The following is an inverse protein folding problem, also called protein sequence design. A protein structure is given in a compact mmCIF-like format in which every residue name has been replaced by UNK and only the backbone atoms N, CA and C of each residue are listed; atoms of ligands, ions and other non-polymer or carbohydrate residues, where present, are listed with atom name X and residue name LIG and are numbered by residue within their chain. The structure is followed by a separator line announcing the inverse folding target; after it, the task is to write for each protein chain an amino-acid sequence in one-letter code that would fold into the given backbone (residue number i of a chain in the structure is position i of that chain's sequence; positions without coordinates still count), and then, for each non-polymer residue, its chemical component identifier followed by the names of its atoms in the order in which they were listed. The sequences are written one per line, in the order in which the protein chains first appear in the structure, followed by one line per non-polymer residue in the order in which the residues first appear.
data_IF_529446113216
#
_entry.id   IF_529446113216
#
_cell.length_a   1.000
_cell.length_b   1.000
_cell.length_c   1.000
_cell.angle_alpha   90.00
_cell.angle_beta   90.00
_cell.angle_gamma   90.00
#
_symmetry.space_group_name_H-M   'P 1'
#
loop_
_entity.id
_entity.type
_entity.pdbx_description
1 polymer ?
#
# COMPACT_ATOMS: atom_id res chain seq x y z
N UNK A 1 10.22 -35.96 7.01
CA UNK A 1 9.83 -36.53 8.31
C UNK A 1 9.23 -37.88 7.66
N UNK A 2 9.85 -39.03 7.64
CA UNK A 2 8.89 -40.87 7.49
C UNK A 2 8.42 -40.54 8.45
N UNK A 3 6.86 -41.11 8.32
CA UNK A 3 6.44 -41.48 9.31
C UNK A 3 5.82 -43.30 8.84
N UNK A 4 6.59 -44.01 9.34
CA UNK A 4 5.98 -45.44 9.62
C UNK A 4 5.11 -45.79 10.20
N UNK A 5 4.18 -46.28 10.01
CA UNK A 5 2.76 -47.06 10.91
C UNK A 5 3.26 -47.84 11.68
N UNK A 6 3.07 -48.39 13.17
CA UNK A 6 2.97 -49.64 13.35
C UNK A 6 1.81 -49.08 14.84
N UNK A 7 0.85 -50.23 14.11
CA UNK A 7 -0.66 -50.24 14.88
C UNK A 7 -0.25 -50.58 16.50
N UNK A 8 -0.74 -49.85 17.48
CA UNK A 8 -1.72 -50.55 18.36
C UNK A 8 -2.11 -49.34 19.45
N UNK A 9 -3.00 -49.50 19.90
CA UNK A 9 -3.57 -48.53 21.33
C UNK A 9 -2.90 -47.54 21.87
N UNK A 10 -2.43 -46.58 21.18
CA UNK A 10 -1.99 -45.14 22.35
C UNK A 10 -2.25 -43.99 22.18
N UNK A 11 -2.89 -43.54 22.98
CA UNK A 11 -3.57 -42.34 22.64
C UNK A 11 -2.47 -40.82 22.13
N UNK A 12 -2.94 -39.88 21.20
CA UNK A 12 -2.19 -39.19 19.94
C UNK A 12 -1.32 -39.38 20.96
N UNK A 13 0.15 -39.47 20.68
CA UNK A 13 1.02 -38.76 20.98
C UNK A 13 1.47 -36.94 21.09
N UNK A 14 1.15 -36.41 22.36
CA UNK A 14 1.96 -34.70 22.22
C UNK A 14 2.95 -35.07 22.00
N UNK A 15 3.71 -34.09 20.96
CA UNK A 15 4.90 -34.48 20.93
C UNK A 15 5.96 -33.12 21.53
N UNK A 16 7.01 -33.59 22.16
CA UNK A 16 7.86 -32.75 23.01
C UNK A 16 7.65 -31.42 23.22
N UNK A 17 7.71 -30.74 21.36
CA UNK A 17 7.20 -29.72 21.64
C UNK A 17 6.37 -28.86 22.12
N UNK A 18 5.22 -29.55 21.44
CA UNK A 18 3.61 -29.28 22.20
C UNK A 18 4.06 -29.39 23.57
N UNK A 19 4.30 -30.26 24.92
CA UNK A 19 4.80 -29.90 25.85
C UNK A 19 4.65 -28.35 26.58
N UNK A 20 6.31 -28.59 25.14
CA UNK A 20 6.99 -27.43 25.98
C UNK A 20 6.47 -25.89 25.40
N UNK A 21 5.30 -26.04 24.26
CA UNK A 21 4.59 -24.95 24.33
C UNK A 21 3.33 -24.72 24.85
N UNK A 22 3.04 -25.92 26.38
CA UNK A 22 1.53 -25.60 26.74
C UNK A 22 2.69 -25.62 28.06
N UNK A 23 3.81 -25.82 28.35
CA UNK A 23 4.22 -25.34 29.28
C UNK A 23 5.10 -23.83 29.43
N UNK A 24 5.00 -24.07 28.22
CA UNK A 24 5.40 -21.95 28.30
C UNK A 24 3.95 -21.21 28.22
N UNK A 25 2.50 -21.57 28.01
CA UNK A 25 1.54 -21.01 28.34
C UNK A 25 1.12 -21.34 29.88
N UNK A 26 1.32 -21.83 30.64
CA UNK A 26 0.67 -21.79 32.11
C UNK A 26 1.79 -21.04 33.10
N UNK A 27 2.19 -19.91 32.58
CA UNK A 27 2.96 -18.55 33.73
C UNK A 27 2.92 -17.49 32.49
N UNK A 28 1.25 -17.50 31.74
CA UNK A 28 1.07 -16.40 31.81
C UNK A 28 1.08 -15.34 33.31
N UNK A 29 2.38 -14.64 33.38
CA UNK A 29 2.49 -13.32 34.60
C UNK A 29 1.37 -12.45 33.34
N UNK A 30 0.26 -11.53 33.93
CA UNK A 30 -0.14 -10.30 33.53
C UNK A 30 1.19 -9.26 32.90
N UNK A 31 1.22 -9.34 31.54
CA UNK A 31 2.04 -8.43 31.00
C UNK A 31 1.73 -7.03 31.27
N UNK A 32 2.30 -5.92 32.15
CA UNK A 32 2.79 -4.86 31.84
C UNK A 32 2.84 -4.73 30.65
N UNK A 33 2.25 -4.10 29.69
CA UNK A 33 2.08 -3.20 28.93
C UNK A 33 2.73 -2.68 28.61
N UNK A 34 3.43 -1.45 28.47
CA UNK A 34 3.77 -0.04 28.31
C UNK A 34 4.62 0.36 26.85
N UNK A 35 4.44 -0.24 25.73
CA UNK A 35 4.60 0.28 24.76
C UNK A 35 3.18 0.30 23.74
N UNK A 36 3.04 1.34 22.43
CA UNK A 36 1.80 0.93 21.63
C UNK A 36 1.70 -0.03 20.71
N UNK A 37 3.01 -0.95 20.51
CA UNK A 37 3.09 -1.75 19.38
C UNK A 37 3.10 -3.44 19.90
N UNK A 38 2.66 -3.05 21.63
CA UNK A 38 1.95 -4.59 22.70
C UNK A 38 0.72 -4.88 22.22
N UNK A 39 -0.26 -4.26 21.66
CA UNK A 39 -1.36 -3.61 21.83
C UNK A 39 -2.38 -4.63 20.57
N UNK A 40 -1.20 -4.48 19.65
CA UNK A 40 -2.40 -4.71 18.40
C UNK A 40 -1.18 -4.85 17.33
N UNK A 41 -1.10 -5.81 16.10
CA UNK A 41 -0.66 -6.04 15.26
C UNK A 41 -0.98 -4.94 13.95
N UNK A 42 -0.18 -3.77 13.70
CA UNK A 42 -0.14 -3.19 12.75
C UNK A 42 0.12 -3.26 11.41
N UNK A 43 -0.67 -2.64 10.67
CA UNK A 43 -0.12 -3.16 9.01
C UNK A 43 -0.87 -1.58 8.76
N UNK A 44 0.21 -0.88 7.49
CA UNK A 44 0.14 -0.12 6.79
C UNK A 44 0.42 -0.22 5.38
N UNK A 45 -1.03 -0.44 4.75
CA UNK A 45 -0.89 -1.20 3.57
C UNK A 45 -0.69 -0.44 2.25
N UNK A 46 0.31 -0.15 1.30
CA UNK A 46 -0.13 0.72 0.37
C UNK A 46 -0.08 -0.43 -1.36
N UNK A 47 -1.12 0.23 -1.73
CA UNK A 47 -1.38 -0.42 -3.31
C UNK A 47 -0.67 0.54 -4.27
N UNK A 48 -0.19 -0.02 -5.01
CA UNK A 48 0.45 1.00 -6.47
C UNK A 48 -0.25 1.96 -7.06
N UNK A 49 0.73 3.98 -6.98
CA UNK A 49 -0.40 4.97 -7.10
C UNK A 49 -1.36 5.13 -6.41
N UNK A 50 -1.22 4.38 -4.91
CA UNK A 50 -2.46 4.73 -3.64
C UNK A 50 -1.76 6.00 -3.37
N UNK A 51 -0.74 6.37 -3.31
CA UNK A 51 0.20 7.30 -2.52
C UNK A 51 1.56 6.62 -1.27
N UNK A 52 1.82 5.59 -1.95
CA UNK A 52 2.90 4.18 -1.09
C UNK A 52 3.97 5.60 -0.39
N UNK A 53 4.30 6.28 -1.15
CA UNK A 53 5.43 7.19 -0.72
C UNK A 53 4.62 7.91 0.75
N UNK A 54 3.87 8.91 0.39
CA UNK A 54 3.47 9.93 1.80
C UNK A 54 2.85 8.60 2.67
N UNK A 55 2.69 7.54 2.25
CA UNK A 55 1.98 6.51 3.79
C UNK A 55 3.24 6.00 4.34
N UNK A 56 4.27 5.88 3.24
CA UNK A 56 5.67 5.01 4.15
C UNK A 56 6.27 6.57 4.79
N UNK A 57 6.48 7.64 4.22
CA UNK A 57 6.85 9.05 5.40
C UNK A 57 5.88 8.90 6.94
N UNK A 58 4.85 8.74 6.09
CA UNK A 58 3.38 8.92 7.70
C UNK A 58 4.25 7.77 8.84
N UNK A 59 4.26 6.51 8.17
CA UNK A 59 4.50 5.44 8.51
C UNK A 59 5.79 5.14 9.75
N UNK A 60 7.13 5.75 9.05
CA UNK A 60 8.20 5.99 9.83
C UNK A 60 8.51 6.64 10.73
N UNK A 61 7.93 7.81 10.43
CA UNK A 61 7.89 9.23 11.20
C UNK A 61 6.90 9.13 12.38
N UNK A 62 6.00 8.42 12.74
CA UNK A 62 4.85 8.31 13.89
C UNK A 62 5.44 7.14 14.15
N UNK A 63 5.95 6.03 13.86
CA UNK A 63 6.75 4.82 14.44
C UNK A 63 8.08 5.74 15.61
N UNK A 64 8.28 6.43 14.37
CA UNK A 64 9.89 6.70 15.01
C UNK A 64 9.73 7.51 16.21
N UNK A 65 9.06 8.23 16.04
CA UNK A 65 8.50 9.61 17.18
C UNK A 65 8.09 8.48 18.12
N UNK A 66 7.51 7.77 18.55
CA UNK A 66 7.46 6.83 19.37
C UNK A 66 8.32 5.66 19.56
N UNK A 67 9.26 6.17 19.63
CA UNK A 67 10.58 5.41 20.03
C UNK A 67 10.94 3.84 19.56
N UNK A 68 10.25 3.41 18.51
CA UNK A 68 10.20 2.17 17.50
C UNK A 68 11.24 2.56 16.40
N UNK A 69 12.43 2.41 16.67
CA UNK A 69 13.75 2.29 15.39
C UNK A 69 13.37 1.55 14.35
N UNK A 70 13.90 2.25 13.37
CA UNK A 70 13.84 1.35 11.94
C UNK A 70 14.10 0.21 11.76
N UNK A 71 15.20 -0.85 12.73
CA UNK A 71 15.41 -2.07 12.60
C UNK A 71 14.32 -2.51 13.23
N UNK A 72 13.62 -2.20 13.69
CA UNK A 72 12.32 -2.83 14.56
C UNK A 72 10.94 -2.92 13.79
N UNK A 73 10.31 -1.97 12.70
CA UNK A 73 9.43 -2.24 11.89
C UNK A 73 9.78 -3.41 10.84
N UNK A 74 8.56 -3.42 9.91
CA UNK A 74 8.73 -4.73 8.70
C UNK A 74 8.42 -3.81 7.75
N UNK A 75 9.40 -3.98 6.82
CA UNK A 75 8.30 -3.85 5.31
C UNK A 75 9.02 -4.54 4.38
N UNK A 76 7.95 -4.62 3.80
CA UNK A 76 7.65 -6.21 2.41
C UNK A 76 7.04 -5.58 1.09
N UNK A 77 7.44 -5.97 0.32
CA UNK A 77 6.89 -5.60 -1.31
C UNK A 77 6.78 -6.97 -1.69
N UNK A 78 5.82 -7.05 -3.11
CA UNK A 78 6.00 -7.90 -4.25
C UNK A 78 6.05 -6.98 -5.58
N UNK A 79 6.93 -7.86 -5.81
CA UNK A 79 8.29 -8.29 -5.74
C UNK A 79 9.24 -7.57 -4.42
N UNK A 80 9.95 -8.55 -3.76
CA UNK A 80 11.04 -7.88 -3.24
C UNK A 80 11.89 -7.62 -3.94
N UNK A 81 12.29 -6.53 -4.97
CA UNK A 81 12.95 -5.86 -5.62
C UNK A 81 14.60 -5.76 -5.13
N UNK A 82 14.76 -5.58 -3.93
CA UNK A 82 15.80 -5.29 -3.33
C UNK A 82 16.10 -5.86 -1.78
N UNK A 83 17.39 -7.00 -1.50
CA UNK A 83 17.46 -7.97 -0.47
C UNK A 83 16.96 -6.71 1.04
N UNK A 84 17.49 -5.78 0.77
CA UNK A 84 17.62 -4.62 2.32
C UNK A 84 15.82 -3.93 2.42
N UNK A 85 15.44 -4.35 0.94
CA UNK A 85 13.98 -3.35 1.24
C UNK A 85 12.78 -4.06 1.81
N UNK A 86 13.03 -5.40 1.91
CA UNK A 86 12.22 -6.71 2.73
C UNK A 86 13.01 -7.04 4.04
N UNK A 87 12.67 -6.78 4.63
CA UNK A 87 12.90 -7.25 6.31
C UNK A 87 11.95 -7.12 7.30
N UNK A 88 12.20 -7.81 8.41
CA UNK A 88 11.50 -7.87 9.91
C UNK A 88 10.11 -8.93 9.94
N UNK A 89 10.07 -9.78 8.97
CA UNK A 89 8.69 -9.34 9.16
C UNK A 89 7.38 -9.70 10.58
N UNK A 90 8.34 -10.69 10.97
CA UNK A 90 7.87 -11.14 12.45
C UNK A 90 7.74 -9.58 13.49
N UNK A 91 8.01 -8.56 13.06
CA UNK A 91 7.39 -7.40 14.11
C UNK A 91 6.00 -6.94 13.79
N UNK A 92 5.51 -6.65 15.03
CA UNK A 92 4.14 -6.30 15.11
C UNK A 92 3.62 -4.80 14.22
N UNK A 93 4.54 -4.29 13.90
CA UNK A 93 4.51 -2.93 13.25
C UNK A 93 5.16 -3.28 11.73
N UNK A 94 4.40 -3.13 10.41
CA UNK A 94 4.49 -3.38 9.29
C UNK A 94 4.24 -2.53 8.23
N UNK A 95 4.67 -1.74 7.29
CA UNK A 95 4.61 -1.56 6.09
C UNK A 95 4.23 -2.39 4.99
N UNK A 96 3.15 -3.03 4.29
CA UNK A 96 2.88 -3.61 3.15
C UNK A 96 3.19 -3.61 1.75
N UNK A 97 3.83 -3.38 0.62
CA UNK A 97 3.09 -2.80 -0.71
C UNK A 97 2.77 -3.93 -1.97
N UNK A 98 2.08 -3.45 -2.02
CA UNK A 98 1.17 -4.58 -3.45
C UNK A 98 1.01 -5.86 -3.12
N UNK A 99 0.92 -6.18 -1.74
CA UNK A 99 0.96 -7.99 -1.89
C UNK A 99 -0.10 -8.19 -0.79
N UNK A 100 -1.09 -6.76 -0.44
CA UNK A 100 -1.55 -8.05 0.75
C UNK A 100 -3.02 -8.14 0.09
N UNK A 101 -3.90 -9.19 0.81
CA UNK A 101 -5.33 -9.50 -0.31
C UNK A 101 -5.84 -10.06 0.94
N UNK A 102 -7.32 -10.52 0.63
CA UNK A 102 -7.97 -10.96 1.61
C UNK A 102 -7.26 -12.40 2.05
N UNK A 103 -6.83 -12.94 1.34
CA UNK A 103 -6.16 -14.30 2.16
C UNK A 103 -5.14 -13.86 3.02
N UNK A 104 -4.02 -12.89 3.00
CA UNK A 104 -3.15 -12.62 3.72
C UNK A 104 -3.60 -11.82 4.81
N UNK A 105 -5.37 -11.20 4.91
CA UNK A 105 -5.46 -10.49 5.85
C UNK A 105 -5.98 -11.87 6.68
N UNK A 106 -6.88 -12.86 6.44
CA UNK A 106 -7.33 -13.97 7.32
C UNK A 106 -5.91 -14.26 7.72
N UNK A 107 -4.61 -14.39 7.42
CA UNK A 107 -4.02 -15.10 7.91
C UNK A 107 -3.13 -14.30 8.89
N UNK A 108 -3.25 -13.09 9.34
CA UNK A 108 -2.74 -11.92 10.09
C UNK A 108 -3.54 -11.58 11.44
N UNK A 109 -5.21 -12.10 10.75
CA UNK A 109 -6.02 -12.18 11.85
C UNK A 109 -5.63 -13.41 12.82
N UNK A 110 -5.83 -14.44 11.98
CA UNK A 110 -5.66 -15.73 12.75
C UNK A 110 -4.01 -15.80 13.52
N UNK A 111 -3.59 -15.00 12.87
CA UNK A 111 -1.86 -14.66 13.99
C UNK A 111 -2.19 -13.70 15.36
N UNK A 112 -2.81 -12.75 14.64
CA UNK A 112 -3.07 -11.88 16.10
C UNK A 112 -4.01 -12.30 17.11
N UNK A 113 -5.10 -13.33 17.13
CA UNK A 113 -6.07 -13.89 17.72
C UNK A 113 -5.43 -14.58 18.98
N UNK A 114 -4.38 -14.46 19.06
CA UNK A 114 -3.74 -15.28 20.61
C UNK A 114 -2.88 -14.41 21.48
N UNK A 115 -2.50 -13.11 21.31
CA UNK A 115 -1.85 -12.29 22.04
C UNK A 115 -2.40 -10.91 21.70
N UNK A 116 -2.94 -10.62 20.45
CA UNK A 116 -3.01 -8.80 20.04
C UNK A 116 -4.29 -9.28 19.46
N UNK A 117 -4.65 -7.58 18.85
CA UNK A 117 -5.79 -7.24 17.53
C UNK A 117 -5.08 -6.83 16.45
N UNK A 118 -5.87 -7.12 15.29
CA UNK A 118 -5.37 -6.16 14.30
C UNK A 118 -5.65 -5.06 13.91
N UNK A 119 -5.07 -3.92 13.55
CA UNK A 119 -5.24 -2.47 12.70
C UNK A 119 -4.48 -3.08 11.62
N UNK A 120 -5.59 -2.85 10.15
CA UNK A 120 -5.21 -2.50 8.89
C UNK A 120 -5.16 -1.03 8.62
N UNK A 121 -4.64 -0.27 8.09
CA UNK A 121 -4.34 1.09 7.27
C UNK A 121 -3.93 1.31 6.28
N UNK A 122 -4.59 1.72 5.19
CA UNK A 122 -3.97 2.01 3.72
C UNK A 122 -4.72 3.13 3.74
N UNK A 123 -4.02 3.88 2.28
CA UNK A 123 -4.85 5.07 1.27
C UNK A 123 -5.17 4.50 0.46
N UNK A 124 -6.82 4.45 0.05
CA UNK A 124 -7.37 4.23 -1.31
C UNK A 124 -7.17 5.59 -2.10
N UNK A 125 -7.17 5.70 -3.52
CA UNK A 125 -7.41 6.66 -4.74
C UNK A 125 -7.98 6.30 -5.79
N UNK A 126 -9.06 7.14 -6.38
CA UNK A 126 -9.66 6.77 -7.50
C UNK A 126 -8.55 5.35 -8.42
N UNK A 127 -9.09 4.20 -8.94
CA UNK A 127 -8.81 3.53 -9.53
C UNK A 127 -8.35 3.96 -11.15
N UNK A 128 -9.02 4.88 -11.62
CA UNK A 128 -9.12 5.58 -13.05
C UNK A 128 -7.89 6.35 -12.96
N UNK A 129 -7.59 7.06 -11.97
CA UNK A 129 -6.51 8.19 -11.76
C UNK A 129 -5.22 7.34 -11.51
N UNK A 130 -5.47 6.02 -10.88
CA UNK A 130 -3.98 5.06 -10.62
C UNK A 130 -3.52 4.64 -11.74
N UNK A 131 -4.52 4.02 -13.00
CA UNK A 131 -3.58 3.14 -14.06
C UNK A 131 -2.94 4.59 -14.47
N UNK A 132 -3.73 5.98 -14.82
CA UNK A 132 -3.34 6.59 -15.95
C UNK A 132 -2.22 7.34 -14.99
N UNK A 133 -1.79 7.63 -14.09
CA UNK A 133 -0.71 7.88 -12.79
C UNK A 133 0.63 6.85 -13.14
N UNK A 134 0.11 5.54 -12.92
CA UNK A 134 1.22 4.30 -13.19
C UNK A 134 1.46 4.04 -14.84
N UNK A 135 0.53 4.26 -15.48
CA UNK A 135 1.22 4.78 -16.69
C UNK A 135 2.28 5.65 -17.30
N UNK A 136 1.99 7.38 -17.18
CA UNK A 136 2.83 8.57 -16.79
C UNK A 136 4.60 7.92 -16.52
N UNK A 137 3.93 7.47 -14.87
CA UNK A 137 5.45 6.98 -14.55
C UNK A 137 5.98 5.85 -14.92
N UNK A 138 5.43 4.97 -15.35
CA UNK A 138 6.47 3.74 -15.86
C UNK A 138 7.01 4.17 -17.63
N UNK A 139 5.72 5.42 -18.15
CA UNK A 139 6.50 5.68 -19.50
C UNK A 139 7.52 6.51 -19.67
N UNK A 140 7.83 7.01 -18.86
CA UNK A 140 8.72 7.83 -18.57
C UNK A 140 10.22 7.27 -17.96
N UNK A 141 9.94 6.21 -17.81
CA UNK A 141 11.35 5.33 -17.62
C UNK A 141 11.53 5.16 -16.24
N UNK A 142 10.77 5.44 -15.22
CA UNK A 142 11.04 5.38 -13.92
C UNK A 142 10.62 4.37 -13.46
N UNK A 143 11.57 3.63 -12.68
CA UNK A 143 10.98 2.65 -11.78
C UNK A 143 11.79 1.02 -13.07
N UNK A 144 12.31 1.11 -13.89
CA UNK A 144 12.42 0.34 -15.13
C UNK A 144 12.72 -1.19 -14.36
N UNK A 145 12.74 -1.75 -13.04
CA UNK A 145 13.39 -2.46 -12.24
C UNK A 145 12.04 -3.47 -11.99
N UNK A 146 10.63 -2.65 -12.07
CA UNK A 146 9.40 -3.13 -11.89
C UNK A 146 8.82 -4.25 -12.76
N UNK A 147 10.03 -4.81 -12.95
CA UNK A 147 9.57 -6.38 -14.17
C UNK A 147 8.15 -6.96 -14.02
N UNK A 148 7.90 -7.54 -12.55
CA UNK A 148 7.03 -8.17 -12.59
C UNK A 148 5.81 -7.56 -12.49
N UNK A 149 5.54 -6.35 -12.90
CA UNK A 149 3.90 -5.71 -13.22
C UNK A 149 4.39 -4.86 -14.63
N UNK A 150 5.59 -4.79 -15.17
CA UNK A 150 5.82 -4.28 -16.49
C UNK A 150 6.73 -5.35 -16.84
N UNK A 151 7.01 -5.57 -18.15
CA UNK A 151 8.48 -6.26 -18.90
C UNK A 151 9.01 -5.11 -19.38
N UNK A 152 9.86 -4.79 -19.06
CA UNK A 152 11.28 -3.79 -19.37
C UNK A 152 10.83 -2.93 -20.60
N UNK A 153 10.74 -1.93 -21.03
CA UNK A 153 10.71 -1.02 -21.83
C UNK A 153 9.34 -1.63 -22.54
N UNK A 154 8.29 -1.73 -22.51
CA UNK A 154 6.80 -2.25 -22.87
C UNK A 154 5.92 -1.27 -22.47
N UNK A 155 5.88 -0.40 -21.60
CA UNK A 155 5.09 0.90 -20.88
C UNK A 155 5.76 1.57 -21.58
N UNK A 156 7.09 1.77 -21.86
CA UNK A 156 7.61 3.17 -22.33
C UNK A 156 7.52 3.02 -24.07
N UNK A 157 7.41 1.78 -24.51
CA UNK A 157 6.92 1.77 -26.29
C UNK A 157 5.80 1.76 -26.82
N UNK A 158 4.80 2.03 -25.58
CA UNK A 158 3.18 2.19 -25.79
C UNK A 158 2.85 3.69 -25.90
N UNK A 159 1.90 3.81 -27.05
CA UNK A 159 1.11 4.95 -26.78
C UNK A 159 0.29 5.29 -26.02
N UNK A 160 -0.20 6.55 -25.32
CA UNK A 160 -1.43 6.36 -24.18
C UNK A 160 -2.62 5.63 -23.92
N UNK A 161 -2.95 5.51 -25.18
CA UNK A 161 -4.62 4.56 -25.23
C UNK A 161 -4.02 2.91 -25.34
N UNK A 162 -2.99 2.45 -25.54
CA UNK A 162 -2.40 1.36 -25.41
C UNK A 162 -1.80 0.86 -24.08
N UNK A 163 -1.02 1.80 -23.94
CA UNK A 163 -0.22 1.75 -22.49
C UNK A 163 -1.55 2.09 -21.10
N UNK A 164 -1.89 2.62 -21.47
CA UNK A 164 -3.15 2.99 -20.11
C UNK A 164 -4.18 1.14 -20.07
N UNK A 165 -4.31 0.88 -21.18
CA UNK A 165 -4.94 -0.66 -21.07
C UNK A 165 -3.95 -1.47 -20.76
N UNK A 166 -2.46 -1.45 -21.28
CA UNK A 166 -1.75 -2.48 -21.09
C UNK A 166 -1.22 -2.47 -19.49
N UNK A 167 -1.52 -1.04 -18.73
CA UNK A 167 -1.31 -1.22 -17.35
C UNK A 167 -2.51 -1.26 -16.54
N UNK A 168 -3.50 -0.90 -17.06
CA UNK A 168 -4.93 -1.47 -16.03
C UNK A 168 -4.89 -2.92 -16.07
N UNK A 169 -4.33 -3.95 -17.48
CA UNK A 169 -4.74 -5.19 -17.39
C UNK A 169 -3.98 -5.77 -16.12
N UNK A 170 -2.37 -5.22 -16.05
CA UNK A 170 -1.50 -6.12 -15.08
C UNK A 170 -1.65 -5.30 -13.59
N UNK A 171 -2.43 -4.06 -13.32
CA UNK A 171 -2.94 -3.57 -11.91
C UNK A 171 -4.02 -4.37 -11.58
N UNK A 172 -4.74 -5.11 -12.74
CA UNK A 172 -6.15 -5.48 -12.32
C UNK A 172 -5.70 -6.15 -10.83
N UNK A 173 -5.07 -7.35 -10.37
CA UNK A 173 -4.71 -8.06 -9.13
C UNK A 173 -4.99 -6.68 -7.89
N UNK A 174 -4.09 -6.01 -8.08
CA UNK A 174 -4.11 -5.00 -6.84
C UNK A 174 -5.38 -4.55 -6.59
N UNK A 175 -6.07 -4.11 -7.92
CA UNK A 175 -7.35 -2.98 -7.73
C UNK A 175 -8.73 -4.29 -6.83
N UNK A 176 -8.46 -5.58 -6.84
CA UNK A 176 -9.15 -6.59 -6.95
C UNK A 176 -8.97 -6.58 -5.19
N UNK A 177 -7.85 -6.78 -4.81
CA UNK A 177 -7.40 -6.94 -2.77
C UNK A 177 -7.41 -5.59 -2.42
N UNK A 178 -7.30 -3.97 -3.41
CA UNK A 178 -7.60 -3.02 -2.53
C UNK A 178 -9.27 -2.93 -2.10
N UNK A 179 -10.13 -3.23 -3.39
CA UNK A 179 -11.44 -3.03 -3.40
C UNK A 179 -12.00 -4.25 -2.45
N UNK A 180 -11.75 -5.31 -2.36
CA UNK A 180 -12.15 -6.13 -1.43
C UNK A 180 -11.57 -5.64 0.29
N UNK A 181 -10.66 -5.16 0.44
CA UNK A 181 -10.50 -5.45 1.64
C UNK A 181 -11.10 -3.65 2.51
N UNK A 182 -11.38 -2.78 1.41
CA UNK A 182 -11.73 -1.72 1.82
C UNK A 182 -13.27 -0.92 1.35
N UNK A 183 -14.09 -1.69 0.33
CA UNK A 183 -15.36 -1.81 -0.24
C UNK A 183 -16.20 -1.36 0.89
N UNK A 184 -16.16 -2.49 2.23
CA UNK A 184 -17.14 -2.80 3.19
C UNK A 184 -15.96 -2.52 4.47
N UNK A 185 -16.86 -1.45 5.17
CA UNK A 185 -16.14 -1.13 6.30
C UNK A 185 -16.15 -2.26 7.20
N UNK A 186 -14.50 -2.52 7.85
CA UNK A 186 -14.22 -3.19 9.48
C UNK A 186 -13.88 -2.97 10.60
N UNK A 187 -13.95 -3.19 11.98
CA UNK A 187 -13.56 -2.97 12.50
C UNK A 187 -11.95 -2.83 12.97
N UNK A 188 -11.18 -3.77 12.00
CA UNK A 188 -9.99 -3.87 11.82
C UNK A 188 -9.37 -3.77 11.04
N UNK A 189 -10.04 -2.70 9.98
CA UNK A 189 -9.34 -1.73 8.71
C UNK A 189 -10.55 -0.48 8.93
N UNK A 190 -8.90 0.31 8.51
CA UNK A 190 -9.28 1.82 8.10
C UNK A 190 -8.47 2.30 6.87
N UNK A 191 -9.32 2.71 6.26
CA UNK A 191 -9.56 3.20 4.54
C UNK A 191 -9.19 4.68 5.01
N UNK A 192 -8.40 5.54 4.57
CA UNK A 192 -7.98 6.55 4.22
C UNK A 192 -8.21 7.17 2.69
N UNK A 193 -8.18 8.61 2.85
CA UNK A 193 -8.75 9.22 1.09
C UNK A 193 -7.13 9.76 1.00
N UNK A 194 -6.77 9.35 -0.39
CA UNK A 194 -5.33 10.17 -0.74
C UNK A 194 -5.81 11.27 -1.11
N UNK A 195 -6.75 11.29 -1.56
CA UNK A 195 -7.36 12.81 -2.67
C UNK A 195 -7.65 14.07 -1.43
N UNK A 196 -7.82 13.75 0.11
CA UNK A 196 -8.05 14.04 1.08
C UNK A 196 -6.73 14.88 1.47
N UNK A 197 -6.07 13.44 1.58
CA UNK A 197 -4.81 13.84 2.20
C UNK A 197 -3.43 14.90 1.15
N UNK A 198 -3.99 14.52 -0.31
CA UNK A 198 -2.76 15.39 -0.94
C UNK A 198 -3.45 16.54 -1.66
N UNK A 199 -4.91 16.67 -1.61
CA UNK A 199 -5.23 17.82 -1.60
C UNK A 199 -5.13 19.16 -1.03
N UNK A 200 -4.39 18.78 0.10
CA UNK A 200 -4.34 20.35 1.15
C UNK A 200 -3.77 19.36 2.60
N UNK A 201 -2.63 20.83 2.85
CA UNK A 201 -2.53 20.14 4.48
C UNK A 201 -3.57 20.46 5.48
N UNK A 202 -4.91 20.70 5.50
CA UNK A 202 -5.74 20.76 6.04
C UNK A 202 -6.15 18.77 5.69
N UNK A 203 -6.38 18.66 5.10
CA UNK A 203 -7.11 17.30 4.72
C UNK A 203 -6.25 15.93 4.98
N UNK A 204 -5.25 16.62 5.13
CA UNK A 204 -3.67 15.89 5.36
C UNK A 204 -4.10 15.60 6.96
N UNK A 205 -3.77 16.41 7.67
CA UNK A 205 -3.91 16.57 8.98
C UNK A 205 -5.15 15.68 9.81
N UNK A 206 -6.57 16.19 8.90
CA UNK A 206 -7.31 14.84 9.10
C UNK A 206 -7.62 13.57 9.04
N UNK A 207 -6.97 13.57 7.98
CA UNK A 207 -6.62 11.67 8.04
C UNK A 207 -5.60 11.42 8.68
N UNK A 208 -4.46 12.10 9.12
CA UNK A 208 -4.08 11.42 9.83
C UNK A 208 -4.17 11.64 11.07
N UNK A 209 -4.66 12.20 11.98
CA UNK A 209 -5.80 11.94 13.05
C UNK A 209 -6.64 10.87 13.00
N UNK A 210 -7.68 10.70 11.76
CA UNK A 210 -8.00 9.26 11.82
C UNK A 210 -7.33 8.04 12.09
N UNK A 211 -6.05 8.38 11.26
CA UNK A 211 -5.60 6.77 11.53
C UNK A 211 -4.29 6.51 12.94
N UNK A 212 -4.14 7.81 13.88
CA UNK A 212 -3.83 7.95 14.91
C UNK A 212 -4.93 7.19 15.73
N UNK A 213 -6.01 7.64 15.76
CA UNK A 213 -7.12 7.31 16.82
C UNK A 213 -7.97 5.82 16.39
N UNK A 214 -7.60 5.24 14.97
CA UNK A 214 -7.95 4.06 14.43
C UNK A 214 -6.81 2.80 15.58
N UNK A 215 -5.42 3.71 15.08
CA UNK A 215 -4.49 2.98 15.20
C UNK A 215 -4.34 2.38 17.09
N UNK A 216 -4.14 3.77 17.97
CA UNK A 216 -4.01 3.64 19.00
C UNK A 216 -5.41 3.36 19.65
N UNK A 217 -6.61 2.85 19.30
CA UNK A 217 -7.92 3.14 19.91
C UNK A 217 -7.58 1.81 21.03
N UNK A 218 -7.91 2.22 22.18
CA UNK A 218 -7.80 0.94 23.27
C UNK A 218 -6.48 0.79 24.11
N UNK A 219 -6.04 1.67 23.20
CA UNK A 219 -3.78 1.53 23.68
C UNK A 219 -3.63 3.09 24.83
N UNK A 220 -3.01 2.70 26.01
CA UNK A 220 -3.06 4.10 26.74
C UNK A 220 -2.06 4.60 26.23
N UNK A 221 -2.04 5.62 25.42
CA UNK A 221 -1.08 6.13 24.38
C UNK A 221 -0.61 8.27 25.29
N UNK A 222 0.27 8.54 26.10
CA UNK A 222 0.15 9.62 26.11
C UNK A 222 -0.21 10.85 25.93
N UNK A 223 -0.44 12.02 25.86
CA UNK A 223 -1.18 12.79 25.09
C UNK A 223 0.32 13.63 24.35
N UNK A 224 0.96 13.71 24.89
CA UNK A 224 2.27 14.18 24.38
C UNK A 224 3.06 12.98 23.47
N UNK A 225 3.33 11.73 23.48
CA UNK A 225 2.91 10.85 22.42
C UNK A 225 2.67 11.22 20.86
N UNK A 226 0.68 11.19 21.68
CA UNK A 226 0.04 11.47 20.59
C UNK A 226 0.30 12.73 19.59
N UNK A 227 1.06 14.02 20.49
CA UNK A 227 1.26 15.30 19.68
C UNK A 227 2.28 15.28 19.22
N UNK A 228 3.53 14.05 19.73
CA UNK A 228 4.87 13.77 19.15
C UNK A 228 4.27 13.22 17.47
N UNK A 229 3.70 12.05 17.49
CA UNK A 229 3.24 11.26 16.35
C UNK A 229 2.67 12.31 15.19
N UNK A 230 1.52 12.63 15.98
CA UNK A 230 1.16 14.21 14.73
C UNK A 230 1.96 15.24 14.11
N UNK A 231 3.09 15.53 14.98
CA UNK A 231 3.87 16.25 14.42
C UNK A 231 5.00 15.80 13.66
N UNK A 232 5.29 14.88 13.88
CA UNK A 232 6.03 14.12 13.02
C UNK A 232 5.37 13.34 11.31
N UNK A 233 3.82 12.81 11.75
CA UNK A 233 3.50 12.60 10.17
C UNK A 233 3.42 13.79 9.20
N UNK A 234 3.41 14.79 9.30
CA UNK A 234 3.25 16.20 8.98
C UNK A 234 4.78 15.92 7.86
N UNK A 235 6.00 15.26 8.02
CA UNK A 235 6.56 14.90 7.24
C UNK A 235 6.39 14.29 5.56
N UNK A 236 5.31 13.85 5.57
CA UNK A 236 4.15 12.73 4.87
C UNK A 236 3.62 13.82 3.80
N UNK A 237 3.66 15.13 4.53
CA UNK A 237 2.26 16.15 3.24
C UNK A 237 3.18 16.48 2.68
N UNK A 238 2.85 16.50 1.14
CA UNK A 238 3.74 16.99 0.41
C UNK A 238 3.49 18.67 -0.50
N UNK A 239 2.39 19.17 0.59
CA UNK A 239 2.12 20.77 0.81
C UNK A 239 3.26 21.61 1.54
N UNK A 240 3.54 20.80 2.27
CA UNK A 240 4.45 21.76 3.50
C UNK A 240 5.99 21.22 3.05
N UNK A 241 6.24 19.51 2.77
CA UNK A 241 7.27 19.20 2.29
C UNK A 241 7.27 18.37 0.72
N UNK A 242 7.49 19.47 -0.03
CA UNK A 242 7.26 18.66 -1.98
C UNK A 242 8.51 17.98 -1.80
N UNK A 243 8.60 17.14 -2.27
CA UNK A 243 9.24 15.64 -2.80
C UNK A 243 9.15 16.14 -4.49
N UNK A 244 10.47 16.13 -4.69
CA UNK A 244 11.06 16.60 -6.19
C UNK A 244 10.84 15.25 -7.23
N UNK A 245 11.17 14.05 -6.51
CA UNK A 245 11.41 12.55 -7.35
C UNK A 245 9.47 11.96 -6.85
N UNK A 246 9.86 10.90 -7.39
CA UNK A 246 8.39 9.88 -7.46
C UNK A 246 7.04 10.96 -8.08
N UNK A 247 7.21 12.08 -8.76
CA UNK A 247 6.40 12.48 -9.20
C UNK A 247 5.75 12.13 -10.95
N UNK A 248 4.42 12.52 -11.36
CA UNK A 248 4.24 12.63 -13.04
C UNK A 248 4.31 13.50 -13.54
N UNK A 249 4.55 13.94 -14.92
CA UNK A 249 4.48 15.10 -15.34
C UNK A 249 3.18 15.20 -15.70
N UNK A 250 2.53 16.67 -15.93
CA UNK A 250 1.05 17.02 -15.85
C UNK A 250 0.28 17.07 -17.69
N UNK A 251 1.01 17.25 -18.14
CA UNK A 251 0.59 17.04 -19.68
C UNK A 251 0.39 15.81 -20.00
N UNK A 252 1.28 14.28 -19.06
CA UNK A 252 1.07 13.15 -19.51
C UNK A 252 0.09 13.15 -18.34
N UNK A 253 -0.35 13.43 -17.66
CA UNK A 253 -1.12 12.78 -17.00
C UNK A 253 -3.24 12.81 -17.37
N UNK A 254 -2.67 14.93 -18.26
CA UNK A 254 -3.94 15.05 -18.53
C UNK A 254 -4.51 14.15 -19.88
N UNK A 255 -3.11 13.64 -20.88
CA UNK A 255 -3.41 12.91 -22.05
C UNK A 255 -3.96 11.08 -21.39
N UNK A 256 -2.92 10.38 -20.44
CA UNK A 256 -3.23 9.50 -19.92
C UNK A 256 -4.84 8.94 -19.25
N UNK A 257 -5.44 10.45 -18.76
CA UNK A 257 -6.68 10.17 -17.69
C UNK A 257 -7.77 10.65 -18.99
N UNK A 258 -7.79 11.07 -20.22
CA UNK A 258 -8.22 10.87 -21.07
C UNK A 258 -8.54 9.44 -22.05
N UNK A 259 -7.17 9.08 -21.94
CA UNK A 259 -6.90 7.34 -22.50
C UNK A 259 -7.44 6.53 -21.46
N UNK A 260 -8.10 6.53 -20.39
CA UNK A 260 -8.73 5.21 -19.61
C UNK A 260 -9.86 5.38 -20.19
N UNK A 261 -10.38 6.57 -20.79
CA UNK A 261 -12.09 6.18 -21.62
C UNK A 261 -11.80 5.72 -22.93
N UNK A 262 -10.76 5.44 -23.05
CA UNK A 262 -10.84 4.85 -24.56
C UNK A 262 -10.44 3.30 -24.74
N UNK A 263 -10.23 2.94 -23.23
CA UNK A 263 -10.23 1.23 -22.86
C UNK A 263 -11.35 0.63 -23.08
N UNK A 264 -10.88 -0.69 -23.56
CA UNK A 264 -11.86 -1.32 -24.10
C UNK A 264 -13.23 -1.48 -23.30
N UNK A 265 -14.21 -1.89 -23.78
CA UNK A 265 -14.81 -1.71 -22.96
C UNK A 265 -15.36 -2.58 -22.13
N UNK A 266 -14.99 -3.22 -21.79
CA UNK A 266 -15.45 -4.82 -20.65
C UNK A 266 -14.18 -4.07 -19.66
N UNK A 267 -13.01 -3.83 -19.64
CA UNK A 267 -11.76 -3.22 -19.16
C UNK A 267 -12.34 -2.47 -18.23
N UNK A 268 -12.58 -1.35 -19.42
CA UNK A 268 -13.34 -0.01 -18.26
C UNK A 268 -14.80 -0.11 -17.34
N UNK A 269 -15.58 -0.70 -17.85
CA UNK A 269 -16.89 -1.39 -16.75
C UNK A 269 -16.03 -2.02 -15.73
N UNK A 270 -15.00 -2.84 -15.84
CA UNK A 270 -14.23 -3.32 -14.63
C UNK A 270 -14.04 -2.30 -13.68
N UNK A 271 -13.15 -1.31 -14.17
CA UNK A 271 -12.45 -0.34 -13.28
C UNK A 271 -13.49 0.62 -12.71
N UNK A 272 -14.47 1.30 -13.72
CA UNK A 272 -15.55 1.84 -12.93
C UNK A 272 -16.40 1.22 -12.04
N UNK A 273 -16.58 -0.25 -12.11
CA UNK A 273 -17.04 -0.79 -11.06
C UNK A 273 -16.20 -1.01 -9.40
N UNK A 274 -14.56 -0.83 -9.64
CA UNK A 274 -13.95 -0.87 -8.68
C UNK A 274 -13.75 0.81 -8.05
N UNK A 275 -13.88 1.47 -8.83
CA UNK A 275 -14.33 3.39 -8.35
C UNK A 275 -15.46 3.10 -7.92
N UNK A 276 -16.71 2.89 -8.30
CA UNK A 276 -17.53 2.95 -7.79
C UNK A 276 -17.94 1.80 -6.28
N UNK A 277 -17.52 0.67 -6.10
CA UNK A 277 -17.66 0.45 -4.70
C UNK A 277 -16.28 0.75 -3.58
N UNK A 278 -15.61 1.69 -4.64
CA UNK A 278 -14.27 2.24 -3.24
C UNK A 278 -15.19 3.52 -3.60
N UNK A 279 -16.58 4.18 -3.58
CA UNK A 279 -17.24 5.47 -3.65
C UNK A 279 -16.72 6.54 -4.46
N UNK A 280 -15.72 6.74 -5.40
CA UNK A 280 -15.10 7.11 -6.51
C UNK A 280 -15.82 7.34 -7.58
N UNK A 281 -17.44 7.55 -7.81
CA UNK A 281 -17.80 7.83 -9.49
C UNK A 281 -17.13 8.33 -9.90
N UNK A 282 -16.80 8.37 -11.07
CA UNK A 282 -15.88 8.67 -11.74
C UNK A 282 -16.13 8.80 -13.17
N UNK A 283 -16.65 10.06 -13.88
CA UNK A 283 -17.05 9.76 -15.48
C UNK A 283 -15.88 10.35 -16.28
N UNK A 284 -16.07 10.87 -17.42
CA UNK A 284 -15.50 11.17 -18.15
C UNK A 284 -15.20 12.55 -18.51
N UNK A 285 -17.32 13.44 -17.80
CA UNK A 285 -17.69 14.50 -17.69
C UNK A 285 -16.47 15.17 -16.30
N UNK A 286 -16.09 14.46 -15.68
CA UNK A 286 -16.00 15.12 -14.36
C UNK A 286 -13.90 15.31 -14.82
N UNK A 287 -13.30 15.05 -16.38
CA UNK A 287 -12.56 15.33 -16.73
C UNK A 287 -11.85 17.04 -16.90
N UNK A 288 -10.93 17.32 -16.49
CA UNK A 288 -10.82 18.84 -17.26
C UNK A 288 -10.69 18.47 -19.09
N UNK A 289 -11.52 19.36 -19.76
CA UNK A 289 -11.48 19.11 -20.86
C UNK A 289 -10.42 19.44 -21.97
N UNK A 290 -9.51 18.98 -22.77
CA UNK A 290 -8.59 18.19 -23.24
C UNK A 290 -8.33 19.82 -23.96
N UNK A 291 -7.79 20.35 -23.36
CA UNK A 291 -7.35 22.15 -24.01
C UNK A 291 -6.34 21.38 -25.23
N UNK A 292 -6.86 21.69 -26.57
CA UNK A 292 -6.25 21.87 -27.85
C UNK A 292 -4.40 21.72 -27.19
N UNK A 293 -4.18 20.87 -27.03
CA UNK A 293 -2.22 20.70 -27.04
C UNK A 293 -1.59 21.51 -28.03
N UNK A 294 -1.41 23.20 -27.65
CA UNK A 294 -0.64 23.35 -29.15
C UNK A 294 0.43 22.87 -28.65
N UNK A 295 1.22 22.47 -29.97
CA UNK A 295 1.92 21.62 -30.61
C UNK A 295 3.41 22.49 -29.56
N UNK A 296 3.71 21.83 -28.34
CA UNK A 296 5.10 22.47 -27.57
C UNK A 296 5.85 22.43 -28.40
N UNK A 297 6.57 23.61 -28.45
CA UNK A 297 7.92 24.41 -29.76
C UNK A 297 8.73 23.11 -29.09
N UNK A 298 8.72 22.80 -27.78
CA UNK A 298 9.92 21.57 -27.52
C UNK A 298 9.80 20.58 -28.91
N UNK A 299 10.62 20.57 -29.53
CA UNK A 299 11.26 19.09 -30.17
C UNK A 299 11.00 17.68 -29.56
N UNK A 300 10.18 16.97 -30.27
CA UNK A 300 9.85 15.72 -30.00
C UNK A 300 11.11 15.12 -29.20
N UNK A 301 11.05 14.91 -28.03
CA UNK A 301 12.45 14.55 -27.00
C UNK A 301 12.82 13.35 -27.63
N UNK A 302 13.83 13.36 -28.11
CA UNK A 302 14.47 11.75 -28.49
C UNK A 302 15.25 11.23 -27.38
N UNK A 303 15.04 10.09 -26.63
CA UNK A 303 15.59 10.12 -26.04
C UNK A 303 17.12 9.18 -26.44
N UNK A 304 18.15 9.67 -25.54
CA UNK A 304 19.11 8.54 -26.31
C UNK A 304 19.10 7.37 -25.94
N UNK A 305 18.65 6.34 -26.61
CA UNK A 305 18.98 4.90 -26.36
C UNK A 305 20.09 4.96 -26.07
N UNK A 306 20.64 4.76 -24.74
CA UNK A 306 21.97 3.97 -24.54
C UNK A 306 21.63 2.62 -24.93
N UNK A 307 22.30 2.25 -25.80
CA UNK A 307 22.50 0.95 -26.32
C UNK A 307 23.64 0.18 -25.78
N UNK A 308 23.47 -0.08 -24.41
CA UNK A 308 24.33 -1.03 -23.77
C UNK A 308 24.93 -1.74 -24.45
N UNK A 309 26.06 -1.15 -26.00
CA UNK A 309 26.90 -2.35 -26.25
C UNK A 309 27.63 -3.14 -24.94
N UNK A 310 27.81 -4.65 -24.87
CA UNK A 310 28.26 -5.45 -24.39
C UNK A 310 29.02 -5.61 -22.77
#
# INVERSE_FOLDING_TARGET
CLCLAAEEKSLPGTCLMQKKAEQRQSSRKQIPQSWPWDFHTYLFVGFHKSGVQMTWAIFRAVWGALGLGHDRVGHWGNPCYFPDNCYNWGSPVRFVTDMYSLEMHARELQRAGQLRTLRVAGTVRNPLVMIASAYCYHHSGQEDTNVMFFPNGTVQSLGPDDGVAFVAQRMMVLMDNMTAIYETPRNDTLRLSFEKADGSSEGFDQEVGRLLDFWFEGVPLHAEDRRRALEAARQGDLHRHPYPGHTNDDACMQVAQHAVFSMPADLLGIYQSYAKRLGYPYTEDLLPQRAALAPSDRAPFEYPMKVRTE
#
